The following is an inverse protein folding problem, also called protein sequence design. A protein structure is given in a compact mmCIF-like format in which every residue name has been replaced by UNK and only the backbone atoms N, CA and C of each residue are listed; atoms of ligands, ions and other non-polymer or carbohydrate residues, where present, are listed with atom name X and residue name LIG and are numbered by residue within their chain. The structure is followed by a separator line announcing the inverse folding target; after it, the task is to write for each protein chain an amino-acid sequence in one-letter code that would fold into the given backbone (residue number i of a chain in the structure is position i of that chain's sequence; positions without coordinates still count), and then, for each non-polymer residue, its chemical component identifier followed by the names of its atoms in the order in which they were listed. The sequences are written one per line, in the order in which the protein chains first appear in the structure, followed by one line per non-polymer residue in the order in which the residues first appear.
data_IF_025741263018
#
_entry.id   IF_025741263018
#
_cell.length_a   1.000
_cell.length_b   1.000
_cell.length_c   1.000
_cell.angle_alpha   90.00
_cell.angle_beta   90.00
_cell.angle_gamma   90.00
#
_symmetry.space_group_name_H-M   'P 1'
#
loop_
_entity.id
_entity.type
_entity.pdbx_description
1 polymer ?
#
# COMPACT_ATOMS: atom_id res chain seq x y z
N UNK A 1 -43.69 -38.96 36.43
CA UNK A 1 -44.32 -37.48 36.56
C UNK A 1 -42.45 -36.98 36.90
N UNK A 2 -42.62 -36.38 36.08
CA UNK A 2 -41.56 -34.79 35.99
C UNK A 2 -39.66 -34.85 35.27
N UNK A 3 -39.91 -34.65 33.88
CA UNK A 3 -38.61 -33.89 33.49
C UNK A 3 -38.59 -32.71 34.69
N UNK A 4 -36.81 -32.31 34.56
CA UNK A 4 -37.02 -30.95 34.42
C UNK A 4 -35.51 -30.56 35.05
N UNK A 5 -34.42 -29.66 34.80
CA UNK A 5 -34.00 -29.24 34.41
C UNK A 5 -32.35 -28.48 34.55
N UNK A 6 -31.36 -28.66 33.54
CA UNK A 6 -30.27 -27.70 32.88
C UNK A 6 -28.96 -27.27 34.14
N UNK A 7 -28.03 -26.88 33.56
CA UNK A 7 -26.70 -27.12 34.48
C UNK A 7 -26.12 -26.11 34.54
N UNK A 8 -24.39 -26.06 35.24
CA UNK A 8 -24.29 -24.66 36.31
C UNK A 8 -23.90 -23.22 35.56
N UNK A 9 -24.00 -22.27 36.38
CA UNK A 9 -23.55 -20.91 35.83
C UNK A 9 -22.34 -20.51 36.50
N UNK A 10 -21.46 -19.99 35.63
CA UNK A 10 -20.74 -19.33 35.05
C UNK A 10 -19.84 -18.99 36.39
N UNK A 11 -18.24 -18.68 36.21
CA UNK A 11 -17.40 -17.26 35.70
C UNK A 11 -16.55 -17.39 35.10
N UNK A 12 -16.26 -17.28 33.85
CA UNK A 12 -15.27 -17.46 32.81
C UNK A 12 -14.83 -15.53 32.88
N UNK A 13 -14.34 -14.90 33.88
CA UNK A 13 -14.04 -13.58 33.25
C UNK A 13 -12.47 -13.99 32.78
N UNK A 14 -12.18 -13.93 31.68
CA UNK A 14 -11.30 -13.59 30.51
C UNK A 14 -11.97 -12.54 29.50
N UNK A 15 -11.75 -11.36 30.14
CA UNK A 15 -11.94 -9.90 29.24
C UNK A 15 -11.42 -10.37 27.76
N UNK A 16 -12.21 -10.17 26.85
CA UNK A 16 -11.70 -10.13 25.47
C UNK A 16 -11.11 -8.74 25.78
N UNK A 17 -9.70 -8.80 25.89
CA UNK A 17 -8.83 -7.32 25.19
C UNK A 17 -9.28 -7.57 23.30
N UNK A 18 -10.13 -7.18 22.96
CA UNK A 18 -10.59 -7.38 21.60
C UNK A 18 -10.08 -6.07 20.69
N UNK A 19 -8.65 -6.20 21.00
CA UNK A 19 -7.80 -4.94 19.64
C UNK A 19 -8.17 -6.16 18.57
N UNK A 20 -9.49 -5.33 18.12
CA UNK A 20 -10.18 -5.89 17.13
C UNK A 20 -9.04 -4.84 15.61
N UNK A 21 -8.17 -5.67 15.25
CA UNK A 21 -7.49 -5.44 14.50
C UNK A 21 -8.15 -6.44 12.87
N UNK A 22 -8.92 -5.33 12.56
CA UNK A 22 -9.90 -5.59 11.12
C UNK A 22 -8.95 -6.18 10.51
N UNK A 23 -9.20 -7.56 9.91
CA UNK A 23 -8.10 -8.20 8.81
C UNK A 23 -7.91 -7.12 7.63
N UNK A 24 -6.50 -6.88 7.39
CA UNK A 24 -6.38 -5.99 6.20
C UNK A 24 -6.86 -6.38 5.20
N UNK A 25 -7.30 -5.87 4.49
CA UNK A 25 -7.98 -6.09 3.10
C UNK A 25 -7.25 -5.33 2.01
N UNK A 26 -6.54 -6.29 1.46
CA UNK A 26 -6.29 -5.72 -0.05
C UNK A 26 -6.85 -6.21 -1.08
N UNK A 27 -6.68 -5.21 -2.25
CA UNK A 27 -7.26 -5.70 -3.45
C UNK A 27 -5.63 -5.91 -4.45
N UNK A 28 -5.80 -7.06 -5.21
CA UNK A 28 -4.90 -6.90 -5.98
C UNK A 28 -5.16 -6.49 -8.20
N UNK A 29 -4.40 -4.96 -8.39
CA UNK A 29 -3.88 -4.34 -9.49
C UNK A 29 -3.06 -4.55 -10.15
N UNK A 30 -3.43 -4.31 -11.77
CA UNK A 30 -2.40 -4.32 -11.94
C UNK A 30 -1.59 -2.25 -12.07
N UNK A 31 0.05 -2.50 -11.84
CA UNK A 31 0.37 -1.21 -11.70
C UNK A 31 0.04 -0.13 -12.54
N UNK A 32 -0.15 -0.25 -13.66
CA UNK A 32 -0.74 0.81 -15.27
C UNK A 32 -1.98 1.40 -14.52
N UNK A 33 -2.62 0.24 -14.09
CA UNK A 33 -4.23 0.54 -13.53
C UNK A 33 -4.00 1.36 -12.16
N UNK A 34 -3.27 1.56 -11.07
CA UNK A 34 -3.44 1.80 -10.20
C UNK A 34 -3.42 3.70 -10.22
N UNK A 35 -4.84 4.38 -9.52
CA UNK A 35 -4.92 5.68 -9.09
C UNK A 35 -4.13 6.05 -8.41
N UNK A 36 -4.60 7.80 -8.35
CA UNK A 36 -3.25 8.22 -7.41
C UNK A 36 -3.43 8.05 -6.00
N UNK A 37 -5.11 7.86 -5.83
CA UNK A 37 -5.25 7.16 -4.64
C UNK A 37 -4.79 5.69 -3.91
N UNK A 38 -4.32 4.91 -5.02
CA UNK A 38 -3.94 3.45 -4.59
C UNK A 38 -2.40 3.75 -4.40
N UNK A 39 -1.63 4.19 -5.43
CA UNK A 39 -0.24 5.11 -4.94
C UNK A 39 -0.18 5.54 -3.38
N UNK A 40 -0.91 6.01 -3.28
CA UNK A 40 -1.00 7.47 -1.61
C UNK A 40 -1.52 5.85 -0.59
N UNK A 41 -1.92 5.21 -0.73
CA UNK A 41 -2.52 4.12 0.32
C UNK A 41 -1.29 3.36 -0.09
N UNK A 42 -0.77 2.87 -0.84
CA UNK A 42 0.42 1.67 -0.70
C UNK A 42 1.44 2.60 0.24
N UNK A 43 1.67 4.04 -0.47
CA UNK A 43 2.81 4.92 0.07
C UNK A 43 2.08 4.68 1.66
N UNK A 44 1.08 5.11 2.50
CA UNK A 44 0.91 5.26 3.32
C UNK A 44 1.47 4.40 4.41
N UNK A 45 1.30 2.99 3.94
CA UNK A 45 1.13 1.83 4.57
C UNK A 45 2.48 1.37 4.30
N UNK A 46 3.87 1.72 3.68
CA UNK A 46 5.38 1.24 3.47
C UNK A 46 5.47 2.25 4.22
N UNK A 47 6.57 1.89 5.17
CA UNK A 47 7.12 2.71 6.28
C UNK A 47 8.40 3.69 5.62
N UNK A 48 9.10 2.99 4.66
CA UNK A 48 9.98 3.45 3.54
C UNK A 48 9.60 4.72 2.61
N UNK A 49 8.55 4.35 2.25
CA UNK A 49 7.51 5.34 1.18
C UNK A 49 6.35 6.18 2.22
N UNK A 50 6.74 6.01 3.15
CA UNK A 50 5.29 7.11 4.16
C UNK A 50 5.98 8.47 3.70
N UNK A 51 7.17 8.91 3.80
CA UNK A 51 7.77 10.27 3.52
C UNK A 51 7.25 10.30 1.95
N UNK A 52 6.94 9.67 0.95
CA UNK A 52 6.44 10.05 0.23
C UNK A 52 4.92 10.19 -0.47
N UNK A 53 4.39 10.11 0.35
CA UNK A 53 2.80 10.81 0.30
C UNK A 53 2.36 12.17 -0.04
N UNK A 54 2.95 12.95 0.28
CA UNK A 54 2.82 14.43 0.24
C UNK A 54 3.14 14.55 -1.38
N UNK A 55 4.15 13.44 -1.67
CA UNK A 55 4.60 14.20 -3.07
C UNK A 55 4.24 13.41 -4.22
N UNK A 56 3.92 12.18 -3.83
CA UNK A 56 2.80 11.47 -4.60
C UNK A 56 1.39 11.53 -4.88
N UNK A 57 0.55 12.22 -3.72
CA UNK A 57 -0.47 13.55 -3.69
C UNK A 57 -0.11 14.37 -5.20
N UNK A 58 1.02 15.43 -4.72
CA UNK A 58 1.24 16.70 -4.91
C UNK A 58 1.43 16.53 -6.88
N UNK A 59 2.15 15.63 -6.81
CA UNK A 59 2.74 15.18 -8.47
C UNK A 59 1.89 13.99 -8.89
N UNK A 60 0.56 13.65 -8.32
CA UNK A 60 -0.45 13.27 -9.08
C UNK A 60 0.03 11.52 -9.67
N UNK A 61 0.88 10.90 -8.93
CA UNK A 61 1.53 10.24 -9.11
C UNK A 61 0.38 8.80 -9.19
N UNK A 62 0.71 8.01 -10.72
CA UNK A 62 -0.70 7.06 -10.93
C UNK A 62 0.40 6.21 -11.04
N UNK A 63 -0.35 4.69 -11.77
CA UNK A 63 -0.15 3.88 -11.74
C UNK A 63 0.55 3.70 -13.65
N UNK A 64 0.10 4.88 -14.59
CA UNK A 64 0.94 4.86 -15.99
C UNK A 64 1.86 5.63 -15.58
N UNK A 65 2.06 6.35 -15.00
CA UNK A 65 3.87 7.36 -14.09
C UNK A 65 4.72 5.98 -14.08
N UNK A 66 4.33 4.84 -13.41
CA UNK A 66 5.23 4.23 -12.79
C UNK A 66 5.31 2.90 -13.96
N UNK A 67 4.53 2.44 -14.32
CA UNK A 67 5.24 1.77 -15.69
C UNK A 67 5.55 2.24 -16.86
N UNK A 68 5.68 4.14 -17.02
CA UNK A 68 6.47 4.14 -17.98
C UNK A 68 8.21 4.35 -16.95
N UNK A 69 8.07 4.26 -15.98
CA UNK A 69 9.56 4.26 -14.84
C UNK A 69 9.99 2.56 -15.27
N UNK A 70 9.09 2.02 -14.97
CA UNK A 70 9.64 0.78 -15.72
C UNK A 70 9.78 0.36 -17.14
N UNK A 71 9.61 1.09 -17.72
CA UNK A 71 9.35 0.82 -19.31
C UNK A 71 11.25 1.66 -19.80
N UNK A 72 11.52 2.44 -18.95
CA UNK A 72 12.72 3.10 -19.05
C UNK A 72 13.70 2.37 -19.28
N UNK A 73 14.24 2.04 -20.35
CA UNK A 73 16.02 1.70 -20.68
C UNK A 73 17.09 2.14 -19.32
N UNK A 74 17.19 0.88 -18.81
CA UNK A 74 18.20 1.25 -17.62
C UNK A 74 17.99 1.52 -16.02
N UNK A 75 16.27 2.32 -16.09
CA UNK A 75 16.26 2.48 -14.92
C UNK A 75 16.66 3.11 -14.19
N UNK A 76 17.89 4.18 -14.47
CA UNK A 76 18.70 4.96 -13.84
C UNK A 76 17.87 6.70 -13.02
N UNK A 77 18.17 6.63 -11.90
CA UNK A 77 17.42 7.13 -10.73
C UNK A 77 17.23 8.70 -11.40
N UNK A 78 18.52 9.14 -12.15
CA UNK A 78 18.73 10.43 -12.70
C UNK A 78 17.17 10.78 -13.91
N UNK A 79 17.75 9.68 -14.62
CA UNK A 79 16.49 9.28 -16.09
C UNK A 79 15.48 8.99 -16.00
N UNK A 80 14.89 8.30 -14.57
CA UNK A 80 13.66 8.20 -13.99
C UNK A 80 13.24 9.68 -13.65
N UNK A 81 14.09 11.30 -12.79
CA UNK A 81 13.90 12.19 -12.76
C UNK A 81 13.84 12.78 -13.41
N UNK A 82 14.46 12.97 -14.96
CA UNK A 82 14.24 14.00 -16.15
C UNK A 82 13.76 13.25 -16.70
N UNK A 83 13.25 12.58 -17.28
CA UNK A 83 12.09 11.92 -18.03
C UNK A 83 10.84 11.56 -17.80
N UNK A 84 10.34 10.87 -16.51
CA UNK A 84 8.93 10.75 -16.04
C UNK A 84 8.85 11.70 -14.84
N UNK A 85 9.24 11.83 -13.88
CA UNK A 85 8.71 11.93 -12.14
C UNK A 85 9.21 13.87 -12.58
N UNK A 86 10.17 14.58 -13.80
CA UNK A 86 10.58 15.80 -13.50
C UNK A 86 11.18 16.14 -12.57
N UNK A 87 11.65 17.31 -12.70
CA UNK A 87 13.17 18.26 -11.71
C UNK A 87 12.42 18.26 -10.38
N UNK A 88 11.26 18.13 -9.70
CA UNK A 88 10.73 18.70 -8.64
C UNK A 88 10.83 17.74 -7.46
N UNK A 89 11.25 16.64 -8.14
CA UNK A 89 10.94 15.70 -6.92
C UNK A 89 12.40 15.43 -6.42
N UNK A 90 13.11 15.05 -5.28
CA UNK A 90 14.42 14.57 -5.22
C UNK A 90 15.06 13.53 -5.90
N UNK A 91 16.10 13.25 -6.24
CA UNK A 91 16.50 12.17 -6.58
C UNK A 91 17.13 11.01 -5.28
N UNK A 92 16.45 11.46 -3.93
CA UNK A 92 16.71 10.11 -3.30
C UNK A 92 15.35 9.85 -3.00
N UNK A 93 14.51 10.32 -3.00
CA UNK A 93 13.26 10.09 -3.71
C UNK A 93 12.91 9.08 -4.74
N UNK A 94 13.23 9.85 -5.59
CA UNK A 94 12.99 8.51 -6.67
C UNK A 94 14.53 7.88 -6.63
N UNK A 95 14.84 7.68 -5.75
CA UNK A 95 15.79 6.34 -5.61
C UNK A 95 14.86 5.46 -4.86
N UNK A 96 14.24 5.63 -4.11
CA UNK A 96 13.15 4.72 -3.45
C UNK A 96 12.56 4.32 -4.09
N UNK A 97 11.31 5.38 -5.10
CA UNK A 97 10.33 4.55 -5.93
C UNK A 97 11.23 3.61 -7.03
N UNK A 98 11.98 4.15 -7.75
CA UNK A 98 13.03 3.10 -8.21
C UNK A 98 13.05 2.14 -8.00
N UNK A 99 14.03 1.35 -6.38
CA UNK A 99 13.71 0.49 -5.73
C UNK A 99 12.78 -0.23 -4.97
N UNK A 100 11.71 0.33 -5.00
CA UNK A 100 10.08 0.12 -4.51
C UNK A 100 9.76 -1.29 -6.14
N UNK A 101 9.69 0.10 -7.18
CA UNK A 101 9.06 -0.21 -8.00
C UNK A 101 10.32 -2.04 -8.52
N UNK A 102 10.95 -2.20 -8.68
CA UNK A 102 12.36 -3.21 -8.96
C UNK A 102 11.66 -4.65 -7.57
N UNK A 103 10.78 -4.27 -6.81
CA UNK A 103 10.33 -4.84 -6.00
C UNK A 103 9.28 -5.73 -5.82
N UNK A 104 8.70 -5.19 -6.72
CA UNK A 104 6.84 -5.80 -7.01
C UNK A 104 7.04 -6.40 -8.31
N UNK A 105 5.92 -6.95 -8.23
CA UNK A 105 4.92 -7.44 -9.20
C UNK A 105 4.03 -6.54 -10.19
N UNK A 106 4.93 -6.04 -11.07
CA UNK A 106 3.58 -5.19 -12.23
C UNK A 106 2.19 -5.39 -12.64
N UNK A 107 1.82 -6.72 -12.43
CA UNK A 107 0.51 -7.40 -12.73
C UNK A 107 -0.14 -7.52 -11.52
N UNK A 108 0.19 -7.11 -10.44
CA UNK A 108 -0.38 -8.16 -9.25
C UNK A 108 0.02 -7.10 -7.60
N UNK A 109 0.05 -5.60 -8.58
CA UNK A 109 0.29 -4.92 -7.12
C UNK A 109 -1.00 -5.00 -5.45
N UNK A 110 -0.32 -5.21 -4.54
CA UNK A 110 -1.34 -5.19 -3.39
C UNK A 110 -1.65 -3.53 -2.98
N UNK A 111 -2.89 -3.00 -3.20
CA UNK A 111 -2.98 -2.22 -2.51
C UNK A 111 -4.32 -2.30 -1.28
N UNK A 112 -3.55 -1.42 -0.31
CA UNK A 112 -4.58 -1.34 1.07
C UNK A 112 -5.69 -0.64 0.78
N UNK A 113 -6.95 -1.39 1.29
CA UNK A 113 -8.43 -1.04 1.16
C UNK A 113 -8.58 -0.37 2.68
N UNK A 114 -8.51 1.07 2.81
CA UNK A 114 -9.13 1.89 3.09
C UNK A 114 -9.89 1.28 4.05
N UNK A 115 -10.90 0.95 5.20
CA UNK A 115 -11.91 0.52 5.85
C UNK A 115 -12.86 1.71 6.45
#
# INVERSE_FOLDING_TARGET
MNRALRPPLLLCCASPSHDTEMPERFKTVELSGLSNADIVAIFAHDEELRDLVDTARTEKMNGATFAAILDTDNMTVRKVSDEVLGSHIKLGEVALIVRWLKGIDQNAVQVPLST
#
